data_IF_454425859827
#
_entry.id   IF_454425859827
#
_cell.length_a   1.000
_cell.length_b   1.000
_cell.length_c   1.000
_cell.angle_alpha   90.00
_cell.angle_beta   90.00
_cell.angle_gamma   90.00
#
_symmetry.space_group_name_H-M   'P 1'
#
loop_
_entity.id
_entity.type
_entity.pdbx_description
1 polymer ?
#
# COMPACT_ATOMS: atom_id res chain seq x y z
N UNK A 1 -10.65 8.43 -22.41
CA UNK A 1 -9.83 10.03 -22.35
C UNK A 1 -8.63 10.02 -23.07
N UNK A 2 -8.55 9.11 -24.40
CA UNK A 2 -7.12 9.19 -25.39
C UNK A 2 -7.76 8.77 -26.82
N UNK A 3 -8.63 9.79 -27.16
CA UNK A 3 -8.95 10.16 -28.80
C UNK A 3 -8.58 11.28 -29.00
N UNK A 4 -9.43 12.17 -27.94
CA UNK A 4 -9.41 13.76 -28.24
C UNK A 4 -7.87 14.70 -28.23
N UNK A 5 -6.97 13.98 -27.32
CA UNK A 5 -5.30 14.70 -26.91
C UNK A 5 -4.61 14.30 -28.54
N UNK A 6 -5.43 13.49 -29.62
CA UNK A 6 -4.08 12.91 -30.31
C UNK A 6 -4.88 13.72 -31.55
N UNK A 7 -5.76 14.49 -31.43
CA UNK A 7 -6.53 15.30 -32.33
C UNK A 7 -6.19 16.83 -32.76
N UNK A 8 -5.53 17.22 -31.11
CA UNK A 8 -5.24 18.34 -30.47
C UNK A 8 -3.92 19.03 -30.81
N UNK A 9 -2.96 17.36 -30.74
CA UNK A 9 -1.24 17.66 -31.07
C UNK A 9 -1.05 17.91 -32.24
N UNK A 10 -2.40 17.54 -33.45
CA UNK A 10 -1.75 17.49 -35.18
C UNK A 10 -1.49 18.49 -35.27
N UNK A 11 -2.33 19.47 -34.62
CA UNK A 11 -2.54 21.18 -35.03
C UNK A 11 -2.07 22.29 -35.16
N UNK A 12 -0.48 22.10 -34.26
CA UNK A 12 0.36 23.09 -33.45
C UNK A 12 1.37 23.17 -33.69
N UNK A 13 2.07 21.59 -34.62
CA UNK A 13 3.11 21.74 -35.59
C UNK A 13 3.21 22.20 -37.29
N UNK A 14 2.58 23.44 -37.17
CA UNK A 14 2.85 24.51 -38.47
C UNK A 14 2.62 25.55 -38.23
N UNK A 15 3.46 26.84 -38.63
CA UNK A 15 3.06 28.15 -39.14
C UNK A 15 2.07 28.36 -38.20
N UNK A 16 2.73 29.81 -37.78
CA UNK A 16 2.01 31.50 -37.54
C UNK A 16 1.10 31.81 -36.78
N UNK A 17 1.66 32.86 -35.58
CA UNK A 17 0.80 33.56 -34.97
C UNK A 17 -0.45 34.26 -35.31
N UNK A 18 -1.88 33.71 -35.57
CA UNK A 18 -2.82 34.55 -35.00
C UNK A 18 -3.66 34.11 -34.10
N UNK A 19 -4.37 34.56 -33.45
CA UNK A 19 -5.16 34.57 -32.33
C UNK A 19 -6.49 35.19 -32.54
N UNK A 20 -7.60 34.23 -32.69
CA UNK A 20 -8.61 34.58 -32.75
C UNK A 20 -9.72 35.15 -31.46
N UNK A 21 -10.49 36.02 -31.46
CA UNK A 21 -11.45 36.40 -30.96
C UNK A 21 -12.79 35.11 -30.44
N UNK A 22 -12.21 33.93 -29.82
CA UNK A 22 -13.16 33.13 -29.20
C UNK A 22 -12.74 32.64 -28.51
N UNK A 23 -12.08 32.37 -26.98
CA UNK A 23 -11.23 31.80 -26.30
C UNK A 23 -12.76 31.95 -24.96
N UNK A 24 -12.85 30.69 -24.48
CA UNK A 24 -13.55 31.00 -22.84
C UNK A 24 -12.52 31.19 -22.17
N UNK A 25 -13.35 32.01 -21.00
CA UNK A 25 -12.46 31.65 -19.98
C UNK A 25 -11.68 30.54 -19.35
N UNK A 26 -12.40 29.40 -19.07
CA UNK A 26 -11.46 28.39 -18.76
C UNK A 26 -9.79 28.46 -19.85
N UNK A 27 -10.01 28.74 -21.43
CA UNK A 27 -9.08 28.16 -21.89
C UNK A 27 -8.34 29.10 -21.63
N UNK A 28 -8.64 30.43 -21.49
CA UNK A 28 -7.37 31.88 -21.04
C UNK A 28 -6.84 31.09 -19.67
N UNK A 29 -7.48 30.31 -18.95
CA UNK A 29 -7.16 30.06 -17.60
C UNK A 29 -5.98 28.97 -17.65
N UNK A 30 -6.12 28.23 -18.37
CA UNK A 30 -4.99 27.09 -18.77
C UNK A 30 -3.74 27.98 -19.37
N UNK A 31 -3.82 28.51 -20.49
CA UNK A 31 -2.81 29.62 -20.88
C UNK A 31 -1.82 30.32 -19.94
N UNK A 32 -2.58 30.96 -19.13
CA UNK A 32 -1.61 31.24 -18.08
C UNK A 32 -1.26 30.53 -17.46
N UNK A 33 -1.74 29.63 -16.80
CA UNK A 33 -0.81 27.97 -15.89
C UNK A 33 0.28 27.53 -16.91
N UNK A 34 0.51 27.43 -17.76
CA UNK A 34 1.45 27.12 -18.88
C UNK A 34 2.73 27.63 -19.12
N UNK A 35 2.37 29.16 -19.20
CA UNK A 35 2.92 30.09 -19.36
C UNK A 35 3.96 30.84 -18.03
N UNK A 36 3.12 30.41 -16.76
CA UNK A 36 4.30 30.79 -15.05
C UNK A 36 5.18 29.61 -15.24
N UNK A 37 5.29 28.71 -16.18
CA UNK A 37 5.98 27.29 -15.67
C UNK A 37 7.08 27.56 -16.88
N UNK A 38 7.29 28.65 -17.51
CA UNK A 38 8.81 28.79 -18.70
C UNK A 38 9.24 30.04 -17.85
N UNK A 39 9.26 30.83 -16.55
CA UNK A 39 9.54 31.62 -16.39
C UNK A 39 10.18 31.34 -14.78
N UNK A 40 10.59 30.19 -14.65
CA UNK A 40 11.50 30.27 -12.89
C UNK A 40 12.88 29.28 -13.06
N UNK A 41 13.70 29.59 -14.01
CA UNK A 41 15.03 29.13 -14.12
C UNK A 41 15.93 30.56 -14.24
N UNK A 42 16.55 31.38 -13.26
CA UNK A 42 17.41 31.98 -12.33
C UNK A 42 17.16 32.60 -11.43
N UNK A 43 17.44 31.60 -10.51
CA UNK A 43 18.30 32.43 -9.44
C UNK A 43 19.56 31.99 -9.05
N UNK A 44 20.05 33.06 -9.52
CA UNK A 44 21.77 33.09 -9.07
C UNK A 44 22.30 33.30 -7.88
N UNK A 45 22.55 32.14 -6.70
CA UNK A 45 23.09 32.64 -5.51
C UNK A 45 24.88 32.47 -5.80
N UNK A 46 25.54 33.69 -5.03
CA UNK A 46 26.57 34.30 -4.75
C UNK A 46 27.71 33.00 -4.33
N UNK A 47 28.49 32.70 -4.96
CA UNK A 47 29.44 31.82 -4.80
C UNK A 47 30.43 32.67 -3.75
N UNK A 48 30.38 32.02 -2.66
CA UNK A 48 31.22 32.60 -1.44
C UNK A 48 32.56 31.47 -1.36
N UNK A 49 33.53 31.43 -1.96
CA UNK A 49 34.42 30.06 -1.30
C UNK A 49 34.64 29.83 0.38
N UNK A 50 34.06 29.08 0.82
CA UNK A 50 34.84 28.80 2.08
C UNK A 50 35.46 26.98 1.77
N UNK A 51 36.13 26.89 1.13
CA UNK A 51 36.77 25.83 1.64
C UNK A 51 36.87 24.51 2.47
N UNK A 52 35.55 24.20 3.12
CA UNK A 52 35.98 23.46 3.92
C UNK A 52 35.82 22.01 3.37
N UNK A 53 37.12 21.30 2.98
CA UNK A 53 37.50 20.11 2.77
C UNK A 53 36.94 18.88 3.26
N UNK A 54 35.92 18.40 3.50
CA UNK A 54 35.76 16.91 4.27
C UNK A 54 33.78 16.91 4.25
N UNK A 55 33.81 16.26 2.47
CA UNK A 55 32.76 15.73 2.18
C UNK A 55 32.59 14.49 3.29
N UNK A 56 31.28 14.54 4.01
CA UNK A 56 31.51 13.61 5.09
C UNK A 56 31.66 12.18 4.55
N UNK A 57 32.42 11.41 4.99
CA UNK A 57 32.52 9.70 4.24
C UNK A 57 31.31 9.10 4.77
N UNK A 58 30.30 9.05 3.20
CA UNK A 58 29.14 8.22 3.62
C UNK A 58 29.46 6.87 4.08
N UNK A 59 29.35 6.16 5.28
CA UNK A 59 29.97 4.81 5.55
C UNK A 59 29.20 4.22 4.35
N UNK A 60 29.68 3.26 3.79
CA UNK A 60 28.55 2.55 2.70
C UNK A 60 27.47 1.78 3.66
N UNK A 61 26.85 1.77 3.17
CA UNK A 61 26.02 0.49 3.24
C UNK A 61 26.11 -0.56 2.67
N UNK A 62 26.59 -1.87 3.46
CA UNK A 62 26.72 -3.40 2.55
C UNK A 62 25.99 -4.66 2.84
N UNK A 63 26.07 -4.08 4.59
CA UNK A 63 25.75 -5.70 5.46
C UNK A 63 24.17 -4.59 5.87
N UNK A 64 22.71 -5.43 5.58
CA UNK A 64 21.52 -4.94 6.54
C UNK A 64 21.20 -5.87 7.13
N UNK A 65 20.85 -5.58 8.02
CA UNK A 65 19.96 -6.94 9.18
C UNK A 65 18.93 -6.23 9.40
N UNK A 66 17.91 -7.36 9.06
CA UNK A 66 16.37 -7.45 8.98
C UNK A 66 16.06 -8.16 10.42
N UNK A 67 15.38 -7.41 11.23
CA UNK A 67 15.20 -8.10 12.36
C UNK A 67 12.97 -8.33 12.13
N UNK A 68 13.18 -9.44 12.15
CA UNK A 68 11.65 -10.26 12.15
C UNK A 68 11.36 -10.66 10.37
N UNK A 69 10.50 -11.84 10.43
CA UNK A 69 10.78 -12.94 8.77
C UNK A 69 8.97 -12.70 9.13
N UNK A 70 8.30 -12.10 9.22
CA UNK A 70 6.87 -11.60 9.01
C UNK A 70 6.79 -10.96 7.51
N UNK A 71 5.14 -10.79 6.78
CA UNK A 71 5.22 -10.27 5.66
C UNK A 71 6.11 -9.16 5.10
N UNK A 72 6.35 -7.91 5.98
CA UNK A 72 6.94 -6.75 5.54
C UNK A 72 8.30 -7.36 5.96
N UNK A 73 8.99 -8.14 6.84
CA UNK A 73 10.66 -8.41 7.08
C UNK A 73 10.95 -8.74 6.24
N UNK A 74 10.10 -10.02 5.61
CA UNK A 74 10.33 -11.02 4.92
C UNK A 74 10.27 -10.05 3.05
N UNK A 75 9.55 -9.33 2.92
CA UNK A 75 9.78 -8.24 1.30
C UNK A 75 10.66 -7.27 1.93
N UNK A 76 11.03 -6.95 2.71
CA UNK A 76 12.59 -5.89 2.86
C UNK A 76 13.49 -6.52 2.42
N UNK A 77 13.87 -7.49 2.99
CA UNK A 77 15.30 -8.97 2.79
C UNK A 77 15.45 -9.39 1.61
N UNK A 78 13.56 -9.12 0.62
CA UNK A 78 13.59 -9.73 -0.76
C UNK A 78 14.22 -8.10 -1.39
N UNK A 79 13.74 -7.63 -1.28
CA UNK A 79 14.08 -5.81 -1.97
C UNK A 79 15.37 -5.88 -1.75
N UNK A 80 16.32 -5.69 -0.90
CA UNK A 80 17.46 -5.68 -0.04
C UNK A 80 18.32 -6.33 -1.06
N UNK A 81 18.20 -7.65 -1.08
CA UNK A 81 19.04 -8.78 -1.37
C UNK A 81 19.04 -8.77 -3.00
N UNK A 82 17.84 -8.67 -3.63
CA UNK A 82 17.47 -8.31 -4.77
C UNK A 82 18.25 -7.25 -5.91
N UNK A 83 18.66 -6.06 -4.86
CA UNK A 83 20.03 -4.34 -4.98
C UNK A 83 20.96 -5.22 -4.82
N UNK A 84 21.48 -6.17 -4.60
CA UNK A 84 22.66 -6.27 -4.24
C UNK A 84 23.62 -6.06 -2.94
N UNK A 85 22.46 -5.96 -2.06
CA UNK A 85 22.94 -5.84 -0.06
C UNK A 85 23.05 -7.39 -0.07
N UNK A 86 24.56 -7.35 0.91
CA UNK A 86 24.01 -8.32 1.84
C UNK A 86 23.30 -8.63 3.23
N UNK A 87 22.38 -9.71 2.97
CA UNK A 87 21.32 -9.13 3.68
C UNK A 87 21.16 -10.64 5.29
N UNK A 88 20.92 -10.08 6.08
CA UNK A 88 20.87 -11.42 7.32
C UNK A 88 19.33 -11.20 7.85
N UNK A 89 18.60 -11.85 7.82
CA UNK A 89 17.74 -11.73 8.34
C UNK A 89 17.43 -12.93 9.71
N UNK A 90 16.79 -12.00 10.63
CA UNK A 90 16.63 -12.56 11.98
C UNK A 90 15.61 -13.06 12.38
N UNK A 91 14.85 -13.13 13.41
CA UNK A 91 13.63 -13.76 14.19
C UNK A 91 14.25 -14.71 15.27
N UNK A 92 12.87 -15.42 15.98
CA UNK A 92 13.63 -16.06 17.25
C UNK A 92 13.48 -17.17 17.09
N UNK A 93 13.18 -18.05 15.69
CA UNK A 93 13.23 -19.41 15.77
C UNK A 93 13.56 -19.68 14.49
N UNK A 94 14.31 -20.52 13.51
CA UNK A 94 14.41 -21.27 12.49
C UNK A 94 12.76 -21.71 12.26
N UNK A 95 11.95 -21.85 12.70
CA UNK A 95 10.48 -21.99 11.85
C UNK A 95 9.84 -20.51 11.61
N UNK A 96 10.06 -19.39 11.78
CA UNK A 96 9.92 -17.88 11.45
C UNK A 96 10.29 -17.76 9.55
N UNK A 97 11.59 -18.18 10.37
CA UNK A 97 12.86 -17.79 9.59
C UNK A 97 12.57 -18.20 7.97
N UNK A 98 12.05 -19.55 7.86
CA UNK A 98 11.99 -20.62 7.15
C UNK A 98 10.60 -20.35 6.34
N UNK A 99 9.64 -20.16 7.06
CA UNK A 99 8.32 -19.25 6.46
C UNK A 99 8.73 -17.50 5.74
N UNK A 100 9.50 -16.97 6.33
CA UNK A 100 10.11 -16.06 5.68
C UNK A 100 10.55 -16.45 4.16
N UNK A 101 11.15 -16.77 4.45
CA UNK A 101 11.99 -17.54 3.55
C UNK A 101 11.07 -17.97 2.31
N UNK A 102 10.14 -18.98 2.59
CA UNK A 102 9.05 -19.51 1.49
C UNK A 102 8.35 -17.99 1.03
N UNK A 103 7.83 -17.19 2.40
CA UNK A 103 7.52 -15.74 1.20
C UNK A 103 7.84 -15.20 0.37
N UNK A 104 9.17 -14.88 0.59
CA UNK A 104 10.35 -14.42 -0.42
C UNK A 104 10.46 -15.55 -1.69
N UNK A 105 10.73 -16.87 -1.64
CA UNK A 105 10.84 -17.80 -2.81
C UNK A 105 9.41 -17.73 -3.76
N UNK A 106 7.83 -17.50 -2.98
CA UNK A 106 6.80 -17.79 -3.38
C UNK A 106 6.48 -16.35 -4.57
N UNK A 107 7.23 -15.00 -3.48
CA UNK A 107 6.84 -13.96 -4.04
C UNK A 107 8.10 -13.89 -5.49
N UNK A 108 9.57 -13.77 -5.41
CA UNK A 108 10.28 -14.37 -6.46
C UNK A 108 9.69 -14.96 -7.73
N UNK A 109 9.04 -15.92 -7.67
CA UNK A 109 8.48 -17.03 -8.42
C UNK A 109 7.68 -16.10 -9.29
N UNK A 110 6.53 -15.53 -8.26
CA UNK A 110 5.70 -14.23 -9.53
C UNK A 110 6.25 -13.30 -9.80
N UNK A 111 7.40 -12.73 -9.34
CA UNK A 111 8.53 -11.36 -10.15
C UNK A 111 8.68 -11.96 -11.43
N UNK A 112 9.63 -12.86 -11.29
CA UNK A 112 10.23 -13.52 -12.30
C UNK A 112 9.23 -13.60 -13.13
N UNK A 113 8.18 -14.48 -13.06
CA UNK A 113 7.06 -14.93 -14.31
C UNK A 113 6.58 -13.43 -14.90
N UNK A 114 6.56 -12.65 -13.92
CA UNK A 114 6.08 -11.25 -14.93
C UNK A 114 7.24 -10.54 -15.37
N UNK A 115 8.82 -10.57 -14.81
CA UNK A 115 9.50 -9.68 -15.95
C UNK A 115 10.33 -10.90 -16.73
N UNK A 116 10.01 -11.55 -16.66
CA UNK A 116 10.90 -13.13 -17.81
C UNK A 116 10.28 -13.58 -18.01
N UNK A 117 8.94 -13.12 -19.07
CA UNK A 117 8.09 -13.79 -19.52
C UNK A 117 8.99 -14.97 -20.45
N UNK A 118 8.25 -16.22 -20.42
CA UNK A 118 8.72 -17.56 -21.02
C UNK A 118 10.32 -17.59 -20.63
N UNK A 119 11.75 -16.89 -20.14
CA UNK A 119 12.86 -17.18 -20.25
C UNK A 119 12.88 -17.92 -18.65
N UNK A 120 12.66 -19.45 -18.35
CA UNK A 120 12.39 -20.00 -16.85
C UNK A 120 14.38 -19.95 -16.04
N UNK A 121 15.08 -19.28 -17.38
CA UNK A 121 16.80 -19.48 -16.82
C UNK A 121 16.80 -18.33 -16.51
N UNK A 122 16.59 -17.16 -16.54
CA UNK A 122 16.46 -15.75 -16.09
C UNK A 122 15.41 -15.56 -14.59
N UNK A 123 14.86 -16.49 -14.93
CA UNK A 123 13.96 -16.49 -13.65
C UNK A 123 14.51 -17.20 -12.51
N UNK A 124 14.85 -18.20 -12.41
CA UNK A 124 15.96 -19.76 -11.85
C UNK A 124 17.11 -18.64 -11.03
N UNK A 125 17.59 -17.63 -12.27
CA UNK A 125 18.80 -17.17 -11.92
C UNK A 125 18.37 -15.71 -10.88
N UNK A 126 17.32 -15.27 -10.92
CA UNK A 126 16.89 -14.18 -10.01
C UNK A 126 16.82 -14.43 -8.58
N UNK A 127 16.01 -16.19 -8.87
CA UNK A 127 15.49 -16.56 -7.58
C UNK A 127 16.92 -16.95 -6.70
N UNK A 128 18.12 -17.50 -7.74
CA UNK A 128 19.42 -18.05 -6.89
C UNK A 128 20.21 -16.92 -6.50
N UNK A 129 20.50 -15.58 -7.41
CA UNK A 129 21.12 -14.62 -6.94
C UNK A 129 20.56 -13.88 -5.87
N UNK A 130 19.09 -13.73 -5.79
CA UNK A 130 18.48 -13.36 -4.11
C UNK A 130 19.41 -14.06 -2.90
N UNK A 131 19.22 -15.64 -3.16
CA UNK A 131 19.40 -16.08 -1.80
C UNK A 131 20.43 -16.10 -1.59
N UNK A 132 21.46 -15.76 -2.53
CA UNK A 132 22.66 -15.58 -2.43
C UNK A 132 23.17 -14.84 -1.79
N UNK A 133 22.45 -13.90 -1.90
CA UNK A 133 22.66 -12.37 -0.79
C UNK A 133 22.15 -12.46 0.90
N UNK A 134 21.20 -13.64 0.92
CA UNK A 134 20.64 -13.36 2.23
C UNK A 134 21.01 -14.48 2.98
N UNK A 135 21.47 -14.60 4.45
CA UNK A 135 21.60 -15.15 5.13
C UNK A 135 20.27 -15.42 6.78
N UNK A 136 20.21 -16.32 7.27
CA UNK A 136 19.21 -16.23 8.59
C UNK A 136 20.24 -16.29 9.86
N UNK A 137 19.26 -16.39 10.66
CA UNK A 137 20.07 -16.09 12.09
C UNK A 137 19.35 -16.24 13.50
N UNK A 138 18.94 -16.68 14.17
CA UNK A 138 18.44 -17.01 15.34
C UNK A 138 18.99 -15.98 16.77
N UNK A 139 20.37 -15.87 16.56
CA UNK A 139 20.73 -15.10 17.32
C UNK A 139 21.20 -13.41 17.23
N UNK A 140 19.86 -12.56 17.61
CA UNK A 140 19.54 -11.17 17.54
C UNK A 140 21.27 -10.47 17.90
N UNK A 141 21.92 -10.57 18.81
CA UNK A 141 22.91 -9.73 19.52
C UNK A 141 23.99 -9.84 18.30
N UNK A 142 24.51 -11.24 17.90
CA UNK A 142 25.60 -11.85 17.08
C UNK A 142 25.51 -10.95 15.97
N UNK A 143 24.23 -10.88 15.41
CA UNK A 143 23.97 -10.63 13.79
C UNK A 143 24.05 -9.33 13.64
N UNK A 144 24.01 -8.22 14.71
CA UNK A 144 24.14 -6.70 14.78
C UNK A 144 25.57 -6.21 14.86
N UNK A 145 26.15 -7.02 15.07
CA UNK A 145 27.92 -6.86 15.05
C UNK A 145 28.47 -6.16 14.17
N UNK A 146 27.91 -6.83 12.85
CA UNK A 146 28.26 -6.81 11.61
C UNK A 146 27.46 -5.64 10.33
N UNK A 147 26.46 -5.06 10.93
CA UNK A 147 25.14 -4.54 10.58
C UNK A 147 25.75 -2.76 9.96
N UNK A 148 25.41 -2.65 8.92
CA UNK A 148 25.62 -1.20 8.83
C UNK A 148 24.15 -0.13 8.84
N UNK A 149 23.55 -1.15 8.40
CA UNK A 149 21.82 -0.62 8.92
C UNK A 149 20.84 -2.09 9.09
N UNK A 150 20.43 -1.45 10.45
CA UNK A 150 19.47 -2.38 10.82
C UNK A 150 17.87 -1.90 10.32
N UNK A 151 17.09 -2.72 10.09
CA UNK A 151 15.69 -2.55 9.76
C UNK A 151 14.78 -3.73 11.02
N UNK A 152 13.83 -2.47 11.58
CA UNK A 152 13.07 -3.80 12.53
C UNK A 152 11.52 -3.58 11.81
N UNK A 153 11.12 -5.14 11.75
CA UNK A 153 9.71 -5.41 11.06
C UNK A 153 9.35 -5.75 12.39
N UNK A 154 9.25 -6.41 13.32
CA UNK A 154 8.69 -7.01 14.59
C UNK A 154 7.22 -6.64 14.65
N UNK A 155 6.73 -7.60 15.52
CA UNK A 155 5.23 -6.95 15.97
C UNK A 155 5.49 -5.62 16.49
N UNK A 156 3.97 -4.81 16.18
CA UNK A 156 3.67 -3.37 16.25
C UNK A 156 3.43 -2.89 18.46
N UNK A 157 4.65 -3.33 18.76
CA UNK A 157 4.35 -2.92 20.18
C UNK A 157 5.43 -2.50 21.09
N UNK A 158 5.48 -1.27 21.63
CA UNK A 158 6.52 -0.36 21.61
C UNK A 158 7.58 -1.14 22.88
N UNK A 159 7.17 -1.62 24.07
CA UNK A 159 8.23 -2.51 24.54
C UNK A 159 8.90 -3.37 24.34
N UNK A 160 8.53 -4.29 23.20
CA UNK A 160 9.29 -5.07 22.49
C UNK A 160 9.80 -4.40 21.65
N UNK A 161 9.99 -3.46 20.52
CA UNK A 161 10.38 -2.38 20.29
C UNK A 161 11.71 -2.24 20.85
N UNK A 162 11.47 -1.51 21.74
CA UNK A 162 12.35 -0.49 22.70
C UNK A 162 13.43 -1.88 23.06
N UNK A 163 12.77 -3.05 23.73
CA UNK A 163 13.69 -4.15 24.19
C UNK A 163 14.40 -4.44 23.27
N UNK A 164 14.75 -4.23 21.93
CA UNK A 164 15.27 -5.37 20.92
C UNK A 164 16.24 -4.06 20.80
N UNK A 165 15.84 -3.02 20.42
CA UNK A 165 16.81 -1.59 20.54
C UNK A 165 17.85 -1.64 21.26
N UNK A 166 17.18 -1.64 22.54
CA UNK A 166 18.21 -1.14 23.82
C UNK A 166 19.39 -2.34 23.68
N UNK A 167 19.06 -3.99 23.07
CA UNK A 167 19.72 -5.26 23.54
C UNK A 167 21.07 -4.75 21.99
N UNK A 168 20.54 -4.36 20.91
CA UNK A 168 21.14 -4.55 20.01
C UNK A 168 22.35 -3.21 20.00
N UNK A 169 21.75 -2.00 20.37
CA UNK A 169 22.42 -1.27 20.89
C UNK A 169 23.80 -0.91 21.30
N UNK A 170 23.91 -1.90 22.30
CA UNK A 170 25.15 -2.72 23.08
C UNK A 170 26.50 -3.31 22.41
N UNK A 171 25.53 -4.24 21.04
CA UNK A 171 26.68 -5.15 20.99
C UNK A 171 26.53 -4.19 19.16
N UNK A 172 26.09 -3.24 18.79
CA UNK A 172 26.06 -2.84 17.02
C UNK A 172 27.51 -2.09 16.85
N UNK A 173 27.60 -1.96 16.09
CA UNK A 173 29.13 -1.35 16.01
C UNK A 173 28.94 0.02 15.95
N UNK A 174 29.94 1.10 16.20
CA UNK A 174 28.99 2.76 16.42
C UNK A 174 28.74 3.38 15.20
N UNK A 175 28.80 2.92 13.64
CA UNK A 175 28.50 3.09 12.72
C UNK A 175 27.25 3.18 12.24
N UNK A 176 26.73 1.59 12.99
CA UNK A 176 24.91 1.78 12.82
C UNK A 176 24.02 2.02 13.12
N UNK A 177 23.50 2.54 11.17
CA UNK A 177 21.96 3.50 11.63
C UNK A 177 21.15 2.16 11.72
N UNK A 178 20.23 2.89 12.90
CA UNK A 178 18.77 1.59 13.22
C UNK A 178 17.57 2.53 12.59
N UNK A 179 16.75 1.60 12.22
CA UNK A 179 15.45 2.20 11.62
C UNK A 179 13.91 1.27 12.02
N UNK A 180 13.13 1.68 11.91
CA UNK A 180 11.82 1.09 12.27
C UNK A 180 11.30 0.95 11.02
N UNK A 181 10.31 0.26 10.68
CA UNK A 181 9.10 0.13 9.66
C UNK A 181 7.73 0.56 10.49
N UNK A 182 7.81 0.56 11.38
CA UNK A 182 6.27 0.85 12.17
C UNK A 182 5.58 1.78 11.39
N UNK A 183 5.03 1.46 11.35
CA UNK A 183 3.42 2.69 10.95
C UNK A 183 2.50 3.67 11.77
N UNK A 184 2.52 3.45 13.24
CA UNK A 184 1.66 4.08 14.02
C UNK A 184 2.32 4.60 15.15
N UNK A 185 3.64 4.00 15.67
CA UNK A 185 4.38 4.58 16.52
C UNK A 185 5.23 5.16 16.71
N UNK A 186 5.58 6.25 17.43
CA UNK A 186 6.46 7.74 16.67
C UNK A 186 8.26 6.83 16.63
N UNK A 187 9.05 7.44 16.46
CA UNK A 187 9.95 6.68 15.80
C UNK A 187 10.57 7.12 17.35
N UNK A 188 10.76 8.66 17.92
CA UNK A 188 11.53 9.21 19.19
C UNK A 188 10.89 8.48 19.96
N UNK A 189 9.67 7.95 20.42
CA UNK A 189 9.63 6.51 20.97
C UNK A 189 10.54 5.50 21.31
N UNK A 190 10.74 5.17 20.23
CA UNK A 190 11.38 3.68 20.18
C UNK A 190 13.10 4.51 20.10
N UNK A 191 13.19 5.31 19.44
CA UNK A 191 14.98 5.88 19.79
C UNK A 191 15.39 6.29 20.95
N UNK A 192 14.56 6.46 21.84
CA UNK A 192 14.57 6.65 23.67
C UNK A 192 15.43 5.39 24.03
N UNK A 193 15.37 4.06 23.51
CA UNK A 193 16.06 2.68 24.33
C UNK A 193 17.41 2.78 23.80
N UNK A 194 18.05 3.79 22.99
CA UNK A 194 19.36 3.54 22.52
C UNK A 194 19.94 4.87 22.55
N UNK A 195 21.72 4.78 22.85
CA UNK A 195 22.34 5.93 22.98
C UNK A 195 23.01 6.12 21.70
N UNK A 196 22.31 6.44 20.55
CA UNK A 196 22.40 6.87 19.09
C UNK A 196 21.27 7.38 18.19
N UNK A 197 20.90 8.34 18.61
CA UNK A 197 19.24 8.81 18.31
C UNK A 197 19.54 9.93 16.94
N UNK A 198 21.27 10.07 16.80
CA UNK A 198 21.90 10.97 15.66
C UNK A 198 21.48 9.87 14.69
N UNK A 199 21.83 8.51 14.42
CA UNK A 199 21.59 7.38 13.88
C UNK A 199 20.37 6.54 13.84
N UNK A 200 19.31 7.02 14.43
CA UNK A 200 18.13 6.29 14.61
C UNK A 200 16.83 7.59 13.48
N UNK A 201 16.64 6.69 12.63
CA UNK A 201 15.29 6.99 11.89
C UNK A 201 14.16 6.04 11.63
N UNK A 202 12.73 6.33 10.92
CA UNK A 202 11.88 5.49 10.77
C UNK A 202 12.15 5.12 8.92
N UNK A 203 11.79 3.75 8.47
CA UNK A 203 11.73 3.32 7.38
C UNK A 203 10.68 2.42 6.51
N UNK A 204 9.97 3.08 6.19
CA UNK A 204 7.97 2.80 6.43
C UNK A 204 8.20 2.42 5.38
N UNK A 205 8.40 1.17 4.60
CA UNK A 205 8.01 0.49 3.49
C UNK A 205 6.24 0.36 3.67
N UNK A 206 5.71 -0.20 2.47
CA UNK A 206 3.90 -0.54 1.76
C UNK A 206 4.01 -1.82 1.43
N UNK A 207 2.79 -2.46 2.03
CA UNK A 207 2.99 -4.07 1.54
C UNK A 207 2.00 -3.88 0.08
N UNK A 208 2.55 -4.36 -0.76
CA UNK A 208 3.84 -5.53 -0.59
C UNK A 208 4.99 -4.82 -0.84
N UNK A 209 5.81 -5.03 -0.14
CA UNK A 209 7.33 -4.24 -0.22
C UNK A 209 7.93 -4.57 -1.94
N UNK A 210 7.14 -5.61 -2.37
CA UNK A 210 7.91 -5.67 -3.41
C UNK A 210 7.52 -4.70 -4.99
N UNK A 211 6.05 -4.71 -4.07
CA UNK A 211 5.76 -4.31 -5.94
C UNK A 211 5.13 -2.79 -5.32
N UNK A 212 5.40 -2.23 -3.95
CA UNK A 212 4.93 -0.68 -3.88
C UNK A 212 6.09 0.25 -4.18
N UNK A 213 6.59 0.98 -4.65
CA UNK A 213 7.74 1.79 -4.95
C UNK A 213 7.92 2.74 -3.95
N UNK A 214 6.70 3.46 -2.90
CA UNK A 214 7.07 4.44 -2.49
C UNK A 214 7.97 3.58 -0.84
N UNK A 215 8.70 4.65 -0.20
CA UNK A 215 9.37 4.41 1.40
C UNK A 215 8.96 5.70 1.79
N UNK A 216 8.63 5.82 3.54
CA UNK A 216 8.82 7.06 3.94
C UNK A 216 10.45 7.08 4.55
N UNK A 217 11.03 8.18 4.57
CA UNK A 217 12.14 8.29 5.23
C UNK A 217 12.10 9.27 6.48
N UNK A 218 11.22 8.33 7.54
CA UNK A 218 10.92 9.79 9.03
C UNK A 218 12.32 9.58 9.28
N UNK A 219 12.56 10.78 9.60
CA UNK A 219 13.22 11.65 10.32
C UNK A 219 12.93 12.31 12.12
N UNK A 220 13.18 12.22 13.15
CA UNK A 220 13.38 12.90 14.41
C UNK A 220 14.01 14.01 14.71
N UNK A 221 14.22 14.72 15.74
CA UNK A 221 14.28 16.07 15.48
C UNK A 221 16.25 15.94 15.66
N UNK A 222 16.44 14.71 16.38
CA UNK A 222 17.89 13.88 16.75
C UNK A 222 18.44 13.40 15.54
N UNK A 223 17.86 13.11 14.44
CA UNK A 223 18.42 12.44 13.46
C UNK A 223 19.39 13.11 12.62
N UNK A 224 20.14 12.93 12.42
CA UNK A 224 21.76 13.75 11.70
C UNK A 224 20.88 13.73 10.12
N UNK A 225 21.31 14.81 9.28
CA UNK A 225 21.16 14.32 8.26
C UNK A 225 21.92 13.55 7.47
N UNK A 226 23.20 13.50 7.63
CA UNK A 226 24.16 12.52 7.38
C UNK A 226 23.07 10.77 6.97
N UNK A 227 22.67 11.04 8.57
CA UNK A 227 22.05 9.65 8.66
C UNK A 227 20.58 9.65 7.47
N UNK A 228 20.03 10.87 7.96
CA UNK A 228 18.66 10.82 6.70
C UNK A 228 19.24 10.59 5.28
N UNK A 229 20.31 11.61 4.37
CA UNK A 229 20.85 11.41 3.26
C UNK A 229 20.93 9.42 2.76
N UNK A 230 22.08 9.15 3.68
CA UNK A 230 22.65 7.83 3.81
C UNK A 230 21.07 6.99 3.42
N UNK A 231 20.24 6.85 4.06
CA UNK A 231 19.19 6.72 3.83
C UNK A 231 18.19 6.45 3.01
N UNK A 232 17.93 7.72 2.49
CA UNK A 232 17.53 7.78 1.20
C UNK A 232 18.39 7.51 -0.09
N UNK A 233 19.66 7.42 0.51
CA UNK A 233 20.74 6.84 -0.76
C UNK A 233 20.27 4.99 -0.79
N UNK A 234 20.10 5.07 0.10
CA UNK A 234 19.93 3.41 0.26
C UNK A 234 18.35 3.23 0.10
N UNK A 235 17.35 3.81 0.02
CA UNK A 235 15.85 3.56 -0.23
C UNK A 235 16.50 3.25 -2.40
N UNK A 236 16.69 4.25 -2.56
CA UNK A 236 17.16 4.69 -4.31
C UNK A 236 17.91 3.68 -4.76
N UNK A 237 18.78 2.82 -4.24
CA UNK A 237 19.44 1.75 -4.52
C UNK A 237 18.54 0.55 -4.58
N UNK A 238 17.55 0.35 -3.49
CA UNK A 238 16.46 -0.40 -3.38
C UNK A 238 15.48 -0.53 -4.51
N UNK A 239 15.57 0.64 -5.35
CA UNK A 239 15.00 0.98 -6.20
C UNK A 239 13.33 1.32 -6.11
N UNK A 240 13.24 2.02 -4.47
CA UNK A 240 12.41 2.42 -4.43
C UNK A 240 12.22 4.25 -4.13
N UNK A 241 11.18 5.35 -3.91
CA UNK A 241 10.73 6.21 -4.18
C UNK A 241 10.85 6.98 -2.69
N UNK A 242 11.96 7.43 -1.99
CA UNK A 242 11.78 8.01 -0.70
C UNK A 242 11.00 9.28 -0.95
N UNK A 243 10.60 9.15 0.09
CA UNK A 243 10.26 10.41 0.64
C UNK A 243 10.07 10.89 2.05
N UNK A 244 10.68 12.49 2.33
CA UNK A 244 11.11 12.75 3.59
C UNK A 244 9.99 12.94 4.06
N UNK A 245 9.60 12.98 5.25
CA UNK A 245 8.74 13.04 6.39
C UNK A 245 9.06 13.36 8.30
N UNK A 246 8.52 13.52 8.90
CA UNK A 246 8.65 14.24 10.23
C UNK A 246 8.19 13.25 11.19
N UNK A 247 8.77 12.72 11.85
CA UNK A 247 8.21 11.94 13.06
C UNK A 247 6.56 12.21 13.71
N UNK A 248 5.80 12.82 13.12
CA UNK A 248 4.13 12.60 12.89
C UNK A 248 3.34 11.46 13.14
N UNK A 249 2.20 11.50 13.49
CA UNK A 249 1.36 10.17 13.70
C UNK A 249 0.80 10.00 12.33
N UNK A 250 1.20 8.45 11.53
CA UNK A 250 0.67 8.27 10.48
C UNK A 250 1.70 8.94 8.72
N UNK A 251 2.98 9.89 9.92
CA UNK A 251 3.88 10.26 8.60
C UNK A 251 3.20 10.68 7.61
N UNK A 252 3.24 10.71 6.50
CA UNK A 252 2.28 11.52 5.04
C UNK A 252 1.19 10.60 4.64
N UNK A 253 1.49 9.10 4.23
CA UNK A 253 0.10 8.36 3.69
C UNK A 253 -0.78 8.07 4.70
N UNK A 254 -0.56 7.93 5.63
CA UNK A 254 -2.08 7.05 7.04
C UNK A 254 -2.40 8.52 7.42
N UNK A 255 -1.41 9.79 7.58
CA UNK A 255 -1.63 10.80 8.19
C UNK A 255 -2.93 11.27 6.90
N UNK A 256 -2.85 11.41 5.77
CA UNK A 256 -3.78 11.37 4.90
C UNK A 256 -5.07 10.67 4.64
N UNK A 257 -4.77 9.69 4.33
CA UNK A 257 -5.82 8.23 4.17
C UNK A 257 -6.68 8.09 5.35
N UNK A 258 -6.05 7.82 6.34
CA UNK A 258 -6.90 7.40 7.37
C UNK A 258 -8.07 8.56 7.36
N UNK A 259 -7.86 9.50 7.84
CA UNK A 259 -9.23 10.69 7.48
C UNK A 259 -10.33 10.43 6.46
N UNK A 260 -9.32 10.43 5.20
CA UNK A 260 -10.33 10.41 4.15
C UNK A 260 -11.36 8.98 4.33
N UNK A 261 -10.63 8.10 4.64
CA UNK A 261 -11.17 6.71 5.23
C UNK A 261 -12.71 7.08 6.06
N UNK A 262 -12.21 7.45 7.17
CA UNK A 262 -13.46 8.25 8.23
C UNK A 262 -14.28 8.97 7.50
N UNK A 263 -13.97 9.76 6.94
CA UNK A 263 -14.87 10.35 6.10
C UNK A 263 -15.85 10.01 5.23
N UNK A 264 -15.55 9.17 4.62
CA UNK A 264 -16.31 8.13 3.91
C UNK A 264 -16.87 7.05 4.34
N UNK A 265 -17.03 7.11 5.99
CA UNK A 265 -17.75 6.30 6.69
C UNK A 265 -18.80 7.20 7.26
N UNK A 266 -18.32 8.00 7.66
CA UNK A 266 -18.79 9.22 8.07
C UNK A 266 -20.30 9.61 7.02
N UNK A 267 -20.05 9.74 5.33
CA UNK A 267 -20.72 9.95 4.14
C UNK A 267 -22.11 9.49 4.69
N UNK A 268 -21.52 7.67 4.61
CA UNK A 268 -22.84 6.15 5.04
C UNK A 268 -23.42 6.30 6.42
N UNK A 269 -23.03 7.05 7.08
CA UNK A 269 -23.49 6.83 8.17
C UNK A 269 -24.31 7.98 8.97
N UNK A 270 -24.49 8.89 8.07
CA UNK A 270 -25.10 9.86 7.46
C UNK A 270 -26.78 9.63 7.15
N UNK A 271 -26.21 8.64 5.91
CA UNK A 271 -27.47 8.40 4.94
C UNK A 271 -27.34 9.26 3.77
N UNK A 272 -25.82 9.85 3.64
CA UNK A 272 -26.17 10.71 2.44
C UNK A 272 -26.10 9.99 1.14
N UNK A 273 -25.03 9.09 0.93
CA UNK A 273 -24.81 7.61 0.50
C UNK A 273 -25.05 6.26 1.11
N UNK A 274 -24.71 5.33 -0.29
CA UNK A 274 -24.32 3.94 -0.02
C UNK A 274 -22.94 3.81 -0.73
N UNK A 275 -22.43 2.58 0.33
CA UNK A 275 -20.90 2.08 0.13
C UNK A 275 -20.61 2.06 -1.05
N UNK A 276 -21.34 1.48 -2.29
CA UNK A 276 -20.84 1.63 -2.94
C UNK A 276 -20.71 2.87 -3.97
N UNK A 277 -22.07 3.73 -3.57
CA UNK A 277 -21.69 4.87 -4.55
C UNK A 277 -21.02 5.91 -3.95
N UNK A 278 -20.54 5.71 -2.98
CA UNK A 278 -19.39 6.41 -2.60
C UNK A 278 -17.97 5.67 -3.09
N UNK A 279 -17.63 4.25 -3.48
CA UNK A 279 -16.50 3.74 -3.65
C UNK A 279 -16.65 4.29 -5.39
N UNK A 280 -17.88 3.86 -6.08
CA UNK A 280 -17.73 4.69 -7.13
C UNK A 280 -17.52 6.00 -8.04
N UNK A 281 -18.33 6.90 -7.12
CA UNK A 281 -17.70 8.47 -6.68
C UNK A 281 -16.13 8.61 -6.83
N UNK A 282 -15.41 7.64 -5.67
CA UNK A 282 -14.13 7.68 -5.56
C UNK A 282 -13.26 7.09 -6.63
N UNK A 283 -13.34 6.60 -7.50
CA UNK A 283 -13.03 5.67 -8.25
C UNK A 283 -13.05 6.09 -9.60
N UNK A 284 -14.20 6.86 -10.15
CA UNK A 284 -14.55 7.28 -11.22
C UNK A 284 -14.40 8.88 -11.12
N UNK A 285 -14.69 9.63 -10.34
CA UNK A 285 -14.61 11.02 -10.11
C UNK A 285 -13.23 11.48 -9.63
N UNK A 286 -12.34 10.87 -8.64
CA UNK A 286 -11.21 11.29 -8.17
C UNK A 286 -9.77 10.18 -8.66
N UNK A 287 -10.63 9.08 -9.63
CA UNK A 287 -9.41 8.75 -10.16
C UNK A 287 -8.70 7.56 -9.54
N UNK A 288 -9.15 7.24 -8.27
CA UNK A 288 -8.98 6.02 -7.24
C UNK A 288 -8.93 4.84 -7.74
N UNK A 289 -7.50 3.89 -7.29
CA UNK A 289 -7.53 2.86 -8.02
C UNK A 289 -8.92 2.29 -7.44
N UNK A 290 -8.81 1.80 -5.84
CA UNK A 290 -10.03 1.28 -5.09
C UNK A 290 -10.85 2.86 -4.18
N UNK A 291 -12.06 2.30 -4.15
CA UNK A 291 -12.83 2.96 -3.42
C UNK A 291 -12.29 3.01 -1.86
N UNK A 292 -12.80 3.56 -0.99
CA UNK A 292 -12.46 4.21 0.39
C UNK A 292 -13.14 2.63 1.12
N UNK A 293 -14.07 1.76 0.53
CA UNK A 293 -14.39 0.63 1.54
C UNK A 293 -13.68 -0.58 0.82
N UNK A 294 -13.74 -0.45 -0.51
CA UNK A 294 -12.55 -1.54 -0.76
C UNK A 294 -11.59 -1.47 -0.69
N UNK A 295 -11.11 -0.22 0.02
CA UNK A 295 -9.54 0.10 -0.05
C UNK A 295 -9.44 -0.43 1.85
N UNK A 296 -10.65 -0.25 2.62
CA UNK A 296 -10.64 -0.70 4.21
C UNK A 296 -10.94 -1.57 4.50
N UNK A 297 -11.79 -2.67 3.59
CA UNK A 297 -11.62 -4.16 3.19
C UNK A 297 -10.70 -4.84 3.10
N UNK A 298 -9.85 -3.92 1.93
CA UNK A 298 -8.54 -4.68 2.03
C UNK A 298 -7.61 -4.49 2.74
N UNK A 299 -6.99 -3.14 3.73
CA UNK A 299 -6.45 -3.19 4.55
C UNK A 299 -6.80 -3.94 5.78
N UNK A 300 -7.90 -3.99 6.25
CA UNK A 300 -8.77 -4.23 7.35
C UNK A 300 -9.28 -3.28 8.49
N UNK A 301 -10.67 -3.69 8.64
CA UNK A 301 -11.20 -2.16 9.17
C UNK A 301 -10.80 -2.26 10.70
N UNK A 302 -10.16 -3.53 11.26
CA UNK A 302 -9.79 -3.84 12.93
C UNK A 302 -8.51 -2.57 12.78
N UNK A 303 -7.69 -2.75 11.81
CA UNK A 303 -6.50 -1.68 11.67
C UNK A 303 -6.87 -0.58 11.27
N UNK A 304 -7.62 -0.02 10.66
CA UNK A 304 -7.91 1.21 10.53
C UNK A 304 -8.83 1.85 11.91
N UNK A 305 -9.42 1.26 12.30
CA UNK A 305 -9.72 1.34 13.83
C UNK A 305 -8.31 1.51 14.56
N UNK A 306 -7.77 0.49 15.10
CA UNK A 306 -6.56 0.56 16.04
C UNK A 306 -6.06 1.99 15.70
N UNK A 307 -5.48 2.34 14.60
CA UNK A 307 -4.70 3.24 14.22
C UNK A 307 -5.39 4.27 14.80
N UNK A 308 -7.05 4.72 14.57
CA UNK A 308 -7.91 6.24 14.99
C UNK A 308 -8.01 6.04 16.78
N UNK A 309 -7.93 4.85 17.24
CA UNK A 309 -8.00 4.92 18.75
C UNK A 309 -6.80 5.39 19.21
N UNK A 310 -5.64 4.80 18.80
CA UNK A 310 -4.51 5.23 19.14
C UNK A 310 -4.26 6.49 18.85
N UNK A 311 -4.21 7.36 17.61
CA UNK A 311 -4.45 8.51 17.52
C UNK A 311 -4.95 9.42 18.36
N UNK A 312 -6.48 9.18 18.91
CA UNK A 312 -7.32 9.45 20.15
C UNK A 312 -6.87 9.57 21.34
N UNK A 313 -6.23 8.46 21.35
CA UNK A 313 -5.43 8.64 23.03
C UNK A 313 -4.34 9.58 22.90
N UNK A 314 -3.40 9.43 21.95
CA UNK A 314 -2.73 10.40 21.67
C UNK A 314 -2.45 11.53 21.96
N UNK A 315 -3.77 12.25 21.39
CA UNK A 315 -4.39 13.34 21.83
C UNK A 315 -3.59 14.67 20.72
N UNK A 316 -2.72 14.17 19.88
CA UNK A 316 -1.82 14.67 18.47
C UNK A 316 -2.53 14.82 17.00
N UNK A 317 -3.40 14.44 16.87
CA UNK A 317 -4.35 14.37 16.28
C UNK A 317 -5.38 15.40 16.04
N UNK A 318 -6.36 16.49 15.84
CA UNK A 318 -7.50 16.61 16.12
C UNK A 318 -8.34 16.15 16.23
N UNK A 319 -9.27 16.45 17.36
CA UNK A 319 -10.51 15.20 17.78
C UNK A 319 -11.24 15.14 16.73
N UNK A 320 -11.68 15.98 15.92
CA UNK A 320 -12.72 15.91 14.66
C UNK A 320 -12.49 14.83 13.91
N UNK A 321 -10.93 15.06 13.21
CA UNK A 321 -10.50 14.26 12.49
C UNK A 321 -10.81 12.88 12.93
N UNK A 322 -10.43 12.30 14.38
CA UNK A 322 -10.08 11.07 15.13
C UNK A 322 -11.37 10.82 15.69
N UNK A 323 -12.52 11.66 15.63
CA UNK A 323 -13.78 11.49 16.26
C UNK A 323 -14.48 10.13 16.30
N UNK A 324 -15.02 8.93 16.74
CA UNK A 324 -15.55 7.99 16.50
C UNK A 324 -16.71 7.90 15.34
N UNK A 325 -16.64 7.00 15.10
CA UNK A 325 -17.44 6.79 13.78
C UNK A 325 -18.33 5.27 14.55
N UNK A 326 -19.39 5.51 14.61
CA UNK A 326 -20.70 4.15 15.38
C UNK A 326 -20.47 3.16 14.19
N UNK A 327 -20.24 3.19 12.64
CA UNK A 327 -20.34 2.13 11.83
C UNK A 327 -19.24 1.32 11.78
N UNK A 328 -18.27 1.72 12.12
CA UNK A 328 -16.61 1.37 12.44
C UNK A 328 -16.38 0.44 13.52
N UNK A 329 -16.98 1.16 14.64
CA UNK A 329 -17.02 0.27 16.15
C UNK A 329 -18.01 -1.32 15.68
N UNK A 330 -19.20 -1.09 15.27
CA UNK A 330 -20.19 -1.74 15.10
C UNK A 330 -19.92 -3.56 13.83
N UNK A 331 -19.14 -2.53 12.83
CA UNK A 331 -18.53 -3.83 12.06
C UNK A 331 -17.46 -4.27 12.46
N UNK A 332 -16.73 -3.52 13.57
CA UNK A 332 -15.20 -4.10 14.11
C UNK A 332 -15.68 -5.05 15.35
N UNK A 333 -16.74 -4.70 15.94
CA UNK A 333 -17.78 -5.83 17.07
C UNK A 333 -18.20 -6.95 17.12
N UNK A 334 -18.58 -6.40 15.23
CA UNK A 334 -19.82 -7.98 14.55
C UNK A 334 -18.54 -9.18 14.15
N UNK A 335 -16.85 -8.29 13.85
CA UNK A 335 -16.31 -9.38 13.34
C UNK A 335 -15.71 -9.18 11.82
N UNK A 336 -16.91 -8.37 11.26
CA UNK A 336 -16.70 -8.08 10.04
C UNK A 336 -15.51 -7.10 9.98
N UNK A 337 -14.52 -7.50 9.65
CA UNK A 337 -12.73 -7.25 9.54
C UNK A 337 -12.56 -6.99 8.12
N UNK A 338 -13.26 -6.82 7.15
CA UNK A 338 -12.76 -7.03 5.08
C UNK A 338 -12.67 -8.36 4.93
N UNK A 339 -11.81 -8.44 3.81
CA UNK A 339 -10.70 -9.70 3.14
C UNK A 339 -10.30 -10.44 4.36
N UNK A 340 -9.85 -10.28 4.60
CA UNK A 340 -9.29 -11.27 6.10
C UNK A 340 -10.38 -12.10 6.77
N UNK A 341 -11.75 -11.97 6.39
CA UNK A 341 -12.49 -12.29 6.98
C UNK A 341 -13.57 -12.59 6.33
N UNK A 342 -14.64 -13.13 5.72
CA UNK A 342 -15.57 -13.75 5.09
C UNK A 342 -16.71 -12.80 4.62
N UNK A 343 -16.47 -11.74 5.61
CA UNK A 343 -17.67 -10.56 5.51
C UNK A 343 -16.80 -9.05 4.74
N UNK A 344 -17.18 -8.77 3.87
CA UNK A 344 -17.05 -7.69 3.32
C UNK A 344 -18.04 -6.52 3.31
N UNK A 345 -17.07 -5.40 3.65
CA UNK A 345 -18.64 -3.96 3.48
C UNK A 345 -18.68 -3.79 1.89
N UNK A 346 -18.11 -3.69 1.11
CA UNK A 346 -18.42 -3.87 -0.29
C UNK A 346 -18.02 -5.27 -1.01
N UNK A 347 -19.36 -6.12 -0.89
CA UNK A 347 -19.24 -7.10 -1.61
C UNK A 347 -19.02 -6.78 -3.32
N UNK A 348 -18.17 -7.46 -3.60
CA UNK A 348 -17.67 -6.96 -5.55
C UNK A 348 -19.24 -7.73 -5.90
N UNK A 349 -19.43 -7.49 -7.08
CA UNK A 349 -20.55 -7.77 -8.00
C UNK A 349 -20.16 -8.77 -8.50
N UNK A 350 -21.39 -9.75 -7.93
CA UNK A 350 -20.79 -11.19 -8.40
C UNK A 350 -21.13 -11.42 -9.71
N UNK A 351 -19.48 -11.75 -10.19
CA UNK A 351 -19.42 -12.00 -11.88
C UNK A 351 -20.77 -13.61 -12.29
N UNK A 352 -21.57 -13.85 -12.21
CA UNK A 352 -22.15 -15.36 -12.89
C UNK A 352 -21.46 -15.77 -14.44
N UNK A 353 -20.51 -16.32 -14.33
CA UNK A 353 -19.65 -16.71 -15.56
C UNK A 353 -20.87 -17.55 -15.89
N UNK A 354 -21.91 -17.78 -16.75
CA UNK A 354 -22.61 -18.68 -17.56
C UNK A 354 -21.74 -19.19 -18.62
N UNK A 355 -21.25 -20.62 -18.56
CA UNK A 355 -20.46 -21.26 -19.53
C UNK A 355 -21.66 -22.05 -19.65
N UNK A 356 -22.07 -21.99 -21.20
CA UNK A 356 -23.00 -22.65 -21.62
C UNK A 356 -22.04 -23.40 -22.41
N UNK A 357 -22.52 -25.27 -22.66
CA UNK A 357 -21.13 -26.15 -23.02
C UNK A 357 -22.30 -26.02 -24.39
N UNK A 358 -21.35 -26.38 -25.36
CA UNK A 358 -22.17 -26.96 -26.74
C UNK A 358 -22.99 -27.81 -26.30
N UNK A 359 -23.11 -28.86 -25.83
CA UNK A 359 -24.48 -29.88 -25.55
C UNK A 359 -25.62 -28.73 -24.66
N UNK A 360 -25.41 -28.21 -24.09
CA UNK A 360 -26.52 -27.09 -23.66
C UNK A 360 -27.14 -26.28 -24.79
N UNK A 361 -26.73 -25.79 -25.46
CA UNK A 361 -27.16 -25.19 -26.88
C UNK A 361 -27.84 -26.25 -27.76
N UNK A 362 -27.31 -27.45 -28.02
CA UNK A 362 -28.23 -28.41 -29.03
C UNK A 362 -29.19 -29.11 -28.39
N UNK A 363 -29.38 -28.94 -27.05
CA UNK A 363 -30.79 -29.99 -26.17
C UNK A 363 -31.92 -28.52 -26.11
N UNK A 364 -31.66 -27.01 -26.25
CA UNK A 364 -32.82 -26.64 -26.89
C UNK A 364 -32.87 -25.98 -28.31
N UNK A 365 -32.43 -26.65 -29.43
CA UNK A 365 -32.59 -26.25 -30.64
C UNK A 365 -33.86 -27.45 -30.87
N UNK A 366 -34.20 -28.65 -30.41
CA UNK A 366 -35.32 -29.45 -30.67
C UNK A 366 -36.27 -29.19 -30.09
N UNK A 367 -36.89 -28.13 -29.02
CA UNK A 367 -38.17 -27.86 -28.91
C UNK A 367 -38.64 -26.56 -29.60
N UNK A 368 -39.42 -27.15 -30.92
CA UNK A 368 -39.95 -26.30 -32.03
C UNK A 368 -40.99 -25.17 -31.08
N UNK A 369 -41.13 -24.10 -31.95
CA UNK A 369 -42.21 -23.02 -32.32
C UNK A 369 -42.18 -22.47 -30.74
N UNK A 370 -41.29 -20.98 -30.52
CA UNK A 370 -41.89 -19.90 -29.89
C UNK A 370 -40.46 -19.20 -30.28
N UNK A 371 -40.21 -18.53 -31.87
CA UNK A 371 -38.79 -18.18 -31.83
C UNK A 371 -39.69 -16.25 -32.06
N UNK A 372 -40.38 -15.88 -31.23
CA UNK A 372 -40.62 -14.07 -31.38
C UNK A 372 -41.64 -13.74 -29.78
N UNK A 373 -40.23 -13.62 -28.43
CA UNK A 373 -41.43 -13.51 -27.43
C UNK A 373 -39.99 -13.10 -26.30
N UNK A 374 -38.84 -12.68 -26.88
CA UNK A 374 -37.44 -13.15 -25.85
C UNK A 374 -36.77 -11.85 -26.86
N UNK A 375 -36.96 -11.09 -26.88
CA UNK A 375 -36.33 -9.74 -27.32
C UNK A 375 -36.91 -7.94 -26.68
N UNK A 376 -37.27 -8.36 -26.42
CA UNK A 376 -38.09 -6.97 -25.51
C UNK A 376 -38.70 -7.16 -23.60
N UNK A 377 -37.78 -7.37 -22.90
CA UNK A 377 -38.37 -6.75 -21.91
C UNK A 377 -37.13 -7.60 -20.68
N UNK A 378 -36.11 -6.76 -20.77
CA UNK A 378 -34.64 -6.54 -19.86
C UNK A 378 -34.38 -5.31 -19.78
N UNK A 379 -35.66 -4.22 -19.65
CA UNK A 379 -35.68 -3.16 -18.74
C UNK A 379 -36.41 -2.99 -17.85
N UNK A 380 -35.40 -3.03 -16.25
CA UNK A 380 -36.06 -3.16 -15.02
C UNK A 380 -36.91 -4.12 -14.35
N UNK A 381 -36.24 -5.24 -13.89
CA UNK A 381 -37.01 -5.68 -12.81
C UNK A 381 -36.29 -6.76 -11.95
N UNK A 382 -35.94 -6.23 -10.76
CA UNK A 382 -35.18 -7.27 -9.69
C UNK A 382 -34.48 -8.68 -10.11
N UNK A 383 -33.08 -8.62 -9.42
CA UNK A 383 -32.26 -9.79 -9.97
C UNK A 383 -33.01 -11.03 -8.36
N UNK A 384 -33.63 -10.28 -7.56
CA UNK A 384 -34.06 -10.98 -6.69
C UNK A 384 -35.29 -11.94 -6.96
N UNK A 385 -36.16 -11.57 -7.70
CA UNK A 385 -36.82 -12.71 -8.72
C UNK A 385 -36.09 -13.70 -10.05
N UNK A 386 -35.16 -13.20 -10.81
CA UNK A 386 -34.54 -14.66 -11.04
C UNK A 386 -34.13 -15.74 -10.24
N UNK A 387 -33.16 -14.98 -9.13
CA UNK A 387 -32.50 -15.57 -8.09
C UNK A 387 -33.70 -16.92 -7.22
N UNK A 388 -34.75 -16.48 -6.89
CA UNK A 388 -36.08 -17.22 -6.53
C UNK A 388 -36.72 -18.39 -7.68
N UNK A 389 -36.34 -18.06 -8.95
CA UNK A 389 -37.03 -18.68 -9.80
C UNK A 389 -36.45 -19.69 -10.12
N UNK A 390 -35.07 -19.21 -10.02
CA UNK A 390 -33.88 -20.33 -10.91
C UNK A 390 -33.62 -21.86 -9.42
N UNK A 391 -33.59 -20.87 -7.54
CA UNK A 391 -33.30 -21.86 -6.83
C UNK A 391 -34.55 -22.51 -6.84
N UNK A 392 -35.61 -22.31 -7.06
CA UNK A 392 -37.08 -23.54 -7.29
C UNK A 392 -36.90 -25.01 -7.90
N UNK A 393 -35.67 -24.68 -9.05
CA UNK A 393 -35.51 -25.41 -10.01
C UNK A 393 -33.88 -26.57 -9.57
N UNK A 394 -33.54 -25.49 -8.90
CA UNK A 394 -32.28 -26.71 -8.24
C UNK A 394 -32.27 -27.13 -6.62
N UNK A 395 -32.01 -28.20 -6.54
CA UNK A 395 -32.75 -28.89 -5.36
C UNK A 395 -31.36 -28.35 -4.05
N UNK A 396 -31.26 -27.43 -3.48
CA UNK A 396 -30.23 -26.75 -3.16
C UNK A 396 -30.60 -27.17 -1.51
N UNK A 397 -29.58 -27.50 -0.46
CA UNK A 397 -30.40 -28.35 0.90
C UNK A 397 -30.76 -26.86 1.72
N UNK A 398 -31.63 -26.90 2.06
CA UNK A 398 -32.62 -25.57 3.34
C UNK A 398 -31.26 -25.06 4.38
N UNK A 399 -30.40 -25.65 4.32
CA UNK A 399 -29.16 -25.12 5.79
C UNK A 399 -28.28 -24.11 5.33
N UNK A 400 -28.52 -23.90 4.36
CA UNK A 400 -27.65 -22.54 3.75
C UNK A 400 -28.78 -21.32 3.56
N UNK A 401 -30.05 -21.81 3.79
CA UNK A 401 -30.96 -20.11 3.62
C UNK A 401 -30.20 -19.76 4.85
N UNK A 402 -30.48 -19.99 6.16
CA UNK A 402 -31.13 -18.74 7.27
C UNK A 402 -29.62 -18.52 7.76
N UNK A 403 -28.90 -18.52 7.41
CA UNK A 403 -27.92 -17.37 6.91
C UNK A 403 -27.68 -16.24 6.31
N UNK A 404 -28.78 -16.16 4.99
CA UNK A 404 -28.35 -15.41 4.08
C UNK A 404 -29.37 -14.09 4.62
N UNK A 405 -30.18 -15.03 4.75
CA UNK A 405 -32.05 -14.26 4.98
C UNK A 405 -32.18 -12.82 6.48
N UNK A 406 -30.80 -12.66 7.13
CA UNK A 406 -30.83 -12.34 8.07
C UNK A 406 -30.46 -10.78 7.52
N UNK A 407 -29.34 -10.59 6.45
CA UNK A 407 -29.76 -8.76 5.81
C UNK A 407 -30.69 -8.30 4.97
N UNK A 408 -31.88 -8.85 4.87
CA UNK A 408 -32.97 -8.69 4.11
C UNK A 408 -34.23 -8.30 5.59
N UNK A 409 -34.77 -7.90 6.75
CA UNK A 409 -35.42 -7.82 6.90
C UNK A 409 -35.28 -6.57 8.33
N UNK A 410 -34.71 -5.43 8.16
CA UNK A 410 -34.62 -4.13 8.69
C UNK A 410 -34.32 -3.50 7.79
N UNK A 411 -34.80 -2.97 6.82
CA UNK A 411 -35.37 -1.77 6.38
C UNK A 411 -37.00 -1.91 6.23
#
# INVERSE_FOLDING_TARGET
MNHFLRIALRRTTSRGTTFSHHATPFEKQAAALLNSTIITHNYSHHNSNCFSTSAPTQNAINNITVYGSGLMGAGIVQVAAQNGYKVTMVDLDEQYLQKGRDIIHASLVRVGKKLYKDNEAKQKELIESTFANITTSTDSSKSVKASDLVIEAIVENIDKKRKLFSTLDKEAPEHAIFTSNTSSLPISDIAQATARPEKFAGLHFFNPVPQMKLVEVVRTDKTSQDTFDTLTEVTKKMQKAPVACKDTPGFIVNRLLVPYLMEAMRVVERGEATFQDVDTAMKLGAGMPMGPFELSDFVGLDTLKFIVDGWRADGKVDANLVASVKLLDDLVAAGNLGRKTEMQVVVPPFKIEFRFTHRDILEKSNESNHHRALEFELHQTNLAAVAIHYFKLVNVKKDNLKKYIIYWHHR
#
